data_IF_151670873107
#
_entry.id   IF_151670873107
#
_cell.length_a   1.000
_cell.length_b   1.000
_cell.length_c   1.000
_cell.angle_alpha   90.00
_cell.angle_beta   90.00
_cell.angle_gamma   90.00
#
_symmetry.space_group_name_H-M   'P 1'
#
loop_
_entity.id
_entity.type
_entity.pdbx_description
1 polymer ?
#
# COMPACT_ATOMS: atom_id res chain seq x y z
N UNK A 1 -2.48 -18.02 -34.05
CA UNK A 1 -1.56 -17.01 -33.80
C UNK A 1 -2.41 -15.50 -33.49
N UNK A 2 -3.54 -15.05 -33.80
CA UNK A 2 -4.16 -14.17 -33.43
C UNK A 2 -5.09 -14.48 -32.39
N UNK A 3 -5.70 -15.49 -31.87
CA UNK A 3 -6.71 -16.05 -31.16
C UNK A 3 -5.98 -15.57 -29.51
N UNK A 4 -4.84 -16.03 -29.57
CA UNK A 4 -4.15 -16.07 -28.61
C UNK A 4 -3.45 -14.45 -28.38
N UNK A 5 -3.37 -14.02 -29.00
CA UNK A 5 -2.74 -11.92 -29.13
C UNK A 5 -4.21 -11.52 -28.43
N UNK A 6 -5.36 -11.85 -28.66
CA UNK A 6 -6.62 -11.48 -28.77
C UNK A 6 -7.38 -11.74 -27.24
N UNK A 7 -7.01 -12.92 -26.57
CA UNK A 7 -7.22 -13.67 -25.68
C UNK A 7 -6.63 -12.83 -24.34
N UNK A 8 -4.99 -13.05 -24.78
CA UNK A 8 -3.99 -12.27 -23.77
C UNK A 8 -4.40 -10.60 -24.05
N UNK A 9 -4.48 -9.73 -24.92
CA UNK A 9 -4.89 -8.40 -24.50
C UNK A 9 -6.25 -8.03 -24.07
N UNK A 10 -7.31 -8.80 -24.26
CA UNK A 10 -8.47 -9.07 -23.40
C UNK A 10 -8.59 -9.42 -21.97
N UNK A 11 -7.77 -10.21 -21.85
CA UNK A 11 -7.48 -10.97 -20.15
C UNK A 11 -6.19 -9.53 -19.44
N UNK A 12 -5.46 -9.24 -20.11
CA UNK A 12 -4.26 -8.31 -19.58
C UNK A 12 -5.21 -6.76 -19.71
N UNK A 13 -5.91 -6.74 -20.62
CA UNK A 13 -7.10 -5.20 -20.85
C UNK A 13 -7.67 -5.01 -19.53
N UNK A 14 -8.37 -6.28 -19.42
CA UNK A 14 -9.82 -6.44 -18.27
C UNK A 14 -9.15 -6.57 -17.09
N UNK A 15 -8.73 -6.75 -16.87
CA UNK A 15 -7.32 -7.25 -15.31
C UNK A 15 -6.76 -5.74 -15.26
N UNK A 16 -6.26 -4.99 -16.26
CA UNK A 16 -5.76 -3.51 -16.08
C UNK A 16 -6.94 -2.46 -15.67
N UNK A 17 -7.61 -2.95 -16.20
CA UNK A 17 -9.09 -2.00 -16.44
C UNK A 17 -9.99 -2.03 -15.03
N UNK A 18 -10.27 -3.65 -14.75
CA UNK A 18 -10.47 -3.86 -13.32
C UNK A 18 -9.64 -3.32 -11.90
N UNK A 19 -8.52 -3.59 -11.98
CA UNK A 19 -7.21 -2.94 -11.26
C UNK A 19 -7.47 -1.43 -11.38
N UNK A 20 -7.17 -0.46 -12.04
CA UNK A 20 -7.32 0.90 -11.85
C UNK A 20 -8.90 1.08 -12.07
N UNK A 21 -10.07 0.72 -11.79
CA UNK A 21 -11.76 1.53 -12.39
C UNK A 21 -12.57 0.87 -11.09
N UNK A 22 -12.58 -0.59 -10.66
CA UNK A 22 -13.01 -1.12 -9.62
C UNK A 22 -12.68 -2.25 -8.91
N UNK A 23 -11.48 -2.81 -9.28
CA UNK A 23 -10.71 -3.59 -7.47
C UNK A 23 -9.71 -3.82 -6.89
N UNK A 24 -10.10 -3.73 -5.70
CA UNK A 24 -9.59 -4.17 -4.65
C UNK A 24 -8.13 -5.47 -5.28
N UNK A 25 -7.00 -4.94 -5.47
CA UNK A 25 -6.03 -5.30 -6.15
C UNK A 25 -5.71 -6.90 -5.05
N UNK A 26 -6.93 -7.47 -3.74
CA UNK A 26 -6.40 -8.64 -2.89
C UNK A 26 -7.62 -9.37 -4.08
N UNK A 27 -8.12 -9.03 -5.07
CA UNK A 27 -8.96 -10.40 -5.64
C UNK A 27 -7.78 -11.01 -6.71
N UNK A 28 -6.83 -10.44 -6.79
CA UNK A 28 -6.18 -10.53 -7.94
C UNK A 28 -4.48 -11.32 -7.21
N UNK A 29 -3.98 -11.32 -5.50
CA UNK A 29 -3.56 -11.65 -5.50
C UNK A 29 -3.05 -13.44 -5.24
N UNK A 30 -2.25 -13.56 -5.78
CA UNK A 30 -2.03 -15.10 -6.24
C UNK A 30 -2.10 -15.87 -4.39
N UNK A 31 -3.17 -16.69 -4.77
CA UNK A 31 -4.20 -17.61 -3.68
C UNK A 31 -3.19 -18.63 -3.39
N UNK A 32 -1.89 -18.68 -2.40
CA UNK A 32 -1.14 -19.19 -1.96
C UNK A 32 -1.78 -19.60 -0.28
N UNK A 33 -1.14 -20.35 0.28
CA UNK A 33 -0.73 -20.71 1.75
C UNK A 33 -1.15 -19.38 2.65
N UNK A 34 -0.21 -18.42 2.32
CA UNK A 34 -0.62 -17.19 3.24
C UNK A 34 -1.36 -16.33 2.94
N UNK A 35 -2.30 -15.90 2.02
CA UNK A 35 -3.35 -15.40 1.66
C UNK A 35 -4.28 -15.95 1.97
N UNK A 36 -5.84 -14.82 2.81
CA UNK A 36 -6.67 -15.61 2.77
C UNK A 36 -7.91 -14.85 2.02
N UNK A 37 -9.14 -14.45 2.43
CA UNK A 37 -10.09 -13.93 2.02
C UNK A 37 -10.21 -12.19 2.57
N UNK A 38 -9.72 -11.58 1.77
CA UNK A 38 -9.46 -10.08 2.58
C UNK A 38 -10.86 -9.78 2.82
N UNK A 39 -12.01 -9.96 2.28
CA UNK A 39 -13.25 -9.44 3.00
C UNK A 39 -13.49 -10.19 4.11
N UNK A 40 -13.28 -11.08 4.77
CA UNK A 40 -13.13 -11.52 6.07
C UNK A 40 -11.63 -10.75 6.94
N UNK A 41 -11.44 -9.85 7.02
CA UNK A 41 -10.16 -9.08 7.56
C UNK A 41 -11.02 -7.99 8.39
N UNK A 42 -10.71 -9.09 9.45
CA UNK A 42 -11.34 -8.61 10.66
C UNK A 42 -10.57 -7.02 11.43
N UNK A 43 -9.19 -6.83 10.22
CA UNK A 43 -8.22 -5.67 10.98
C UNK A 43 -9.05 -4.87 10.45
N UNK A 44 -9.79 -4.21 9.07
CA UNK A 44 -10.38 -3.35 8.67
C UNK A 44 -11.13 -2.56 9.70
N UNK A 45 -12.40 -3.66 10.46
CA UNK A 45 -13.32 -2.71 11.21
C UNK A 45 -12.83 -2.42 12.75
N UNK A 46 -11.26 -3.06 13.09
CA UNK A 46 -10.54 -2.94 14.19
C UNK A 46 -9.99 -1.36 14.14
N UNK A 47 -9.42 -0.88 12.89
CA UNK A 47 -9.17 0.03 12.64
C UNK A 47 -10.38 1.36 11.95
N UNK A 48 -11.26 1.05 11.85
CA UNK A 48 -12.46 2.15 12.10
C UNK A 48 -12.15 3.51 12.50
N UNK A 49 -12.07 3.17 14.16
CA UNK A 49 -12.17 4.56 14.81
C UNK A 49 -10.76 4.94 14.63
N UNK A 50 -9.48 4.66 14.13
CA UNK A 50 -8.31 5.27 13.26
C UNK A 50 -8.91 6.18 12.03
N UNK A 51 -9.89 5.77 11.44
CA UNK A 51 -10.68 6.62 10.58
C UNK A 51 -12.09 7.95 10.55
N UNK A 52 -12.32 7.57 11.66
CA UNK A 52 -13.62 8.68 12.33
C UNK A 52 -12.95 10.17 12.28
N UNK A 53 -11.90 10.32 12.22
CA UNK A 53 -11.66 11.74 13.01
C UNK A 53 -9.74 11.67 12.69
N UNK A 54 -9.42 11.09 11.08
CA UNK A 54 -7.88 11.44 10.94
C UNK A 54 -7.53 13.12 10.85
N UNK A 55 -8.24 13.99 10.88
CA UNK A 55 -7.68 15.07 11.49
C UNK A 55 -7.04 15.60 12.78
N UNK A 56 -7.82 14.96 13.50
CA UNK A 56 -7.54 15.01 15.07
C UNK A 56 -6.01 14.30 14.98
N UNK A 57 -5.25 13.37 14.26
CA UNK A 57 -3.81 13.35 14.63
C UNK A 57 -3.07 13.92 13.74
N UNK A 58 -2.23 14.93 14.43
CA UNK A 58 -1.28 15.77 13.53
C UNK A 58 -0.04 15.28 13.47
N UNK A 59 0.20 13.96 13.34
CA UNK A 59 1.33 13.33 13.13
C UNK A 59 1.04 12.78 11.17
N UNK A 60 0.22 12.75 10.85
CA UNK A 60 -0.75 12.50 9.29
C UNK A 60 0.03 13.43 8.45
N UNK A 61 -0.02 12.73 6.68
CA UNK A 61 0.66 14.01 5.87
C UNK A 61 -0.29 15.41 6.05
N UNK A 62 0.62 16.05 6.13
CA UNK A 62 0.42 17.84 6.08
C UNK A 62 1.48 18.22 5.73
N UNK A 63 0.22 19.67 4.34
CA UNK A 63 1.57 20.34 3.01
C UNK A 63 2.06 21.21 4.41
N UNK A 64 3.48 21.55 3.57
CA UNK A 64 4.51 22.35 4.15
C UNK A 64 4.78 23.69 3.70
N UNK A 65 3.60 23.98 2.84
CA UNK A 65 3.02 25.54 2.30
C UNK A 65 2.10 25.63 1.86
N UNK A 66 1.55 26.54 1.38
CA UNK A 66 -0.19 27.11 1.14
C UNK A 66 0.41 27.04 -0.84
N UNK A 67 1.58 27.17 -1.05
CA UNK A 67 2.11 27.04 -2.22
C UNK A 67 2.37 25.86 -2.76
N UNK A 68 1.35 25.53 -3.18
CA UNK A 68 1.72 23.72 -3.92
C UNK A 68 0.16 23.97 -5.20
N UNK A 69 0.27 22.91 -5.71
CA UNK A 69 -0.74 22.31 -6.29
C UNK A 69 -1.60 21.11 -6.54
N UNK A 70 -1.41 19.72 -5.23
CA UNK A 70 -1.49 18.94 -5.01
C UNK A 70 -3.48 19.26 -4.35
N UNK A 71 -3.98 18.14 -5.62
CA UNK A 71 -5.71 18.27 -5.09
C UNK A 71 -5.80 18.16 -3.53
N UNK A 72 -6.61 18.85 -2.97
CA UNK A 72 -7.55 18.74 -1.56
C UNK A 72 -7.99 17.00 -1.77
N UNK A 73 -8.57 16.62 -2.66
CA UNK A 73 -8.99 15.00 -2.47
C UNK A 73 -7.57 14.22 -2.20
N UNK A 74 -6.79 14.16 -2.96
CA UNK A 74 -5.48 13.61 -2.77
C UNK A 74 -4.86 13.78 -1.70
N UNK A 75 -5.14 14.75 -0.87
CA UNK A 75 -4.07 15.52 0.40
C UNK A 75 -4.99 14.33 1.48
N UNK A 76 -6.37 14.44 1.21
CA UNK A 76 -7.81 13.87 2.26
C UNK A 76 -7.36 12.49 1.98
N UNK A 77 -6.73 11.96 0.75
CA UNK A 77 -6.71 10.57 0.50
C UNK A 77 -5.47 10.16 1.29
N UNK A 78 -4.45 10.57 1.38
CA UNK A 78 -3.22 10.03 1.65
C UNK A 78 -3.72 10.33 3.10
N UNK A 79 -3.44 11.10 3.22
CA UNK A 79 -3.78 11.11 5.23
C UNK A 79 -5.39 9.75 5.67
N UNK A 80 -6.08 9.19 4.83
CA UNK A 80 -6.57 8.43 5.21
C UNK A 80 -6.39 6.71 4.66
N UNK A 81 -5.34 7.21 3.85
CA UNK A 81 -4.66 5.59 3.78
C UNK A 81 -3.29 5.54 4.60
N UNK A 82 -2.74 6.60 4.98
CA UNK A 82 -1.41 7.07 6.38
C UNK A 82 -2.68 6.24 7.21
N UNK A 83 -3.46 6.80 7.94
CA UNK A 83 -4.14 6.47 8.77
C UNK A 83 -4.76 5.07 8.96
N UNK A 84 -4.88 4.57 8.17
CA UNK A 84 -5.25 3.40 7.90
C UNK A 84 -4.23 2.16 7.69
N UNK A 85 -3.23 2.61 7.18
CA UNK A 85 -1.96 1.56 6.94
C UNK A 85 -0.82 1.39 8.50
N UNK A 86 -1.18 2.94 9.34
CA UNK A 86 -0.39 2.86 10.34
C UNK A 86 -1.12 1.92 11.09
N UNK A 87 -2.47 2.22 11.15
CA UNK A 87 -3.08 1.33 12.61
C UNK A 87 -2.77 -0.36 11.99
N UNK A 88 -3.14 -0.40 10.89
CA UNK A 88 -2.68 -2.05 10.69
C UNK A 88 -1.32 -2.48 10.55
N UNK A 89 -0.42 -1.54 10.62
CA UNK A 89 1.80 -1.92 10.63
C UNK A 89 2.21 -2.15 12.01
N UNK A 90 1.41 -0.80 12.79
CA UNK A 90 2.23 -0.30 13.63
C UNK A 90 1.25 -0.52 15.04
N UNK A 91 0.27 0.13 15.03
CA UNK A 91 -0.46 -0.65 15.86
C UNK A 91 -1.10 -2.14 16.22
N UNK A 92 -1.66 -2.81 14.95
CA UNK A 92 -1.44 -4.29 15.11
C UNK A 92 -0.17 -4.58 14.48
N UNK A 93 0.61 -5.13 14.98
CA UNK A 93 1.91 -5.39 14.31
C UNK A 93 1.87 -7.17 13.31
N UNK A 94 0.97 -7.56 14.81
CA UNK A 94 0.65 -9.34 13.91
C UNK A 94 0.15 -9.18 13.20
N UNK A 95 -1.21 -8.27 12.76
CA UNK A 95 -2.25 -8.94 11.67
C UNK A 95 -2.01 -9.05 10.33
N UNK A 96 -0.11 -8.88 9.99
CA UNK A 96 0.22 -9.13 8.85
C UNK A 96 0.58 -10.82 9.13
N UNK A 97 0.63 -11.57 9.80
CA UNK A 97 0.30 -13.17 9.99
C UNK A 97 -0.43 -13.80 10.18
N UNK A 98 -1.78 -13.12 10.26
CA UNK A 98 -3.65 -13.71 9.50
C UNK A 98 -3.59 -13.71 8.44
N UNK A 99 -4.37 -14.52 7.81
CA UNK A 99 -4.54 -14.99 6.09
C UNK A 99 -5.02 -14.02 5.82
N UNK A 100 -6.05 -13.49 6.47
CA UNK A 100 -7.36 -12.66 5.56
C UNK A 100 -7.05 -11.35 5.69
N UNK A 101 -6.60 -11.24 7.10
CA UNK A 101 -5.58 -9.58 7.17
C UNK A 101 -4.02 -9.34 6.21
N UNK A 102 -3.65 -10.21 6.54
CA UNK A 102 -2.19 -10.12 5.55
C UNK A 102 -2.86 -9.80 3.76
N UNK A 103 -3.92 -10.60 3.08
CA UNK A 103 -4.67 -10.11 2.09
C UNK A 103 -5.15 -8.84 1.75
N UNK A 104 -5.66 -8.47 2.97
CA UNK A 104 -5.98 -6.69 3.06
C UNK A 104 -5.18 -5.98 3.14
N UNK A 105 -3.92 -6.24 4.17
CA UNK A 105 -2.84 -5.46 4.18
C UNK A 105 -2.40 -5.11 3.04
N UNK A 106 -1.51 -6.26 2.23
CA UNK A 106 -0.99 -6.60 1.08
C UNK A 106 -1.61 -5.35 0.14
N UNK A 107 -2.38 -5.95 -0.29
CA UNK A 107 -3.25 -4.92 -0.88
C UNK A 107 -3.55 -3.48 -0.85
N UNK A 108 -3.76 -3.26 0.68
CA UNK A 108 -4.07 -1.77 0.72
C UNK A 108 -1.87 -1.07 1.08
N UNK A 109 -0.79 -1.96 1.04
CA UNK A 109 0.09 -1.02 0.78
C UNK A 109 0.55 -0.99 -0.52
N UNK A 110 -0.42 -2.01 -1.33
CA UNK A 110 -0.29 -1.52 -3.15
C UNK A 110 -0.70 -0.32 -3.38
N UNK A 111 -2.20 0.30 -2.40
CA UNK A 111 -3.05 1.08 -2.69
C UNK A 111 -1.51 2.45 -2.39
N UNK A 112 -1.48 2.34 -0.82
CA UNK A 112 -0.81 3.06 -0.78
C UNK A 112 0.65 4.03 -1.70
N UNK A 113 1.18 2.88 -1.91
CA UNK A 113 2.11 3.31 -2.31
C UNK A 113 2.29 3.80 -4.10
N UNK A 114 1.02 3.49 -4.92
CA UNK A 114 0.33 3.71 -6.20
C UNK A 114 -0.10 5.26 -5.72
N UNK A 115 -1.03 5.51 -5.11
CA UNK A 115 -1.08 6.99 -4.68
C UNK A 115 -0.15 7.54 -3.90
N UNK A 116 0.98 7.59 -3.89
CA UNK A 116 1.95 8.27 -3.74
C UNK A 116 2.83 8.49 -5.35
N UNK A 117 2.76 7.18 -6.30
CA UNK A 117 3.27 7.67 -7.29
C UNK A 117 2.34 8.02 -8.11
N UNK A 118 0.82 7.66 -8.22
CA UNK A 118 0.10 9.32 -8.81
C UNK A 118 0.43 10.41 -8.35
N UNK A 119 0.63 10.94 -7.20
CA UNK A 119 0.64 12.29 -6.54
C UNK A 119 1.88 12.23 -7.63
N UNK A 120 3.19 12.20 -7.56
CA UNK A 120 4.46 12.53 -7.92
C UNK A 120 4.39 12.57 -9.09
N UNK A 121 3.85 11.70 -10.10
CA UNK A 121 3.79 11.73 -11.34
C UNK A 121 2.94 12.94 -11.82
N UNK A 122 1.71 13.39 -11.33
CA UNK A 122 0.88 14.40 -11.03
C UNK A 122 1.86 15.65 -10.75
N UNK A 123 2.63 15.92 -9.62
CA UNK A 123 3.88 17.06 -9.43
C UNK A 123 4.66 17.30 -10.53
N UNK A 124 5.49 15.70 -11.23
CA UNK A 124 6.17 16.16 -12.09
C UNK A 124 6.16 16.71 -13.63
N UNK A 125 4.86 17.18 -13.62
CA UNK A 125 3.81 18.32 -14.72
C UNK A 125 4.54 19.74 -14.23
N UNK A 126 4.32 19.73 -13.01
CA UNK A 126 4.67 20.90 -12.82
C UNK A 126 5.77 21.68 -12.13
N UNK A 127 6.89 20.39 -11.99
CA UNK A 127 8.33 21.22 -12.47
C UNK A 127 8.88 20.54 -10.32
N UNK A 128 9.72 20.72 -10.12
CA UNK A 128 10.92 19.81 -9.10
C UNK A 128 9.97 20.30 -7.81
N UNK A 129 9.89 21.60 -7.92
CA UNK A 129 9.31 22.53 -6.62
C UNK A 129 7.60 21.23 -6.15
N UNK A 130 7.00 21.52 -7.12
CA UNK A 130 6.11 20.26 -6.70
C UNK A 130 6.11 18.88 -6.06
N UNK A 131 7.22 18.32 -6.83
CA UNK A 131 7.26 17.01 -6.37
C UNK A 131 8.17 17.19 -4.61
N UNK A 132 9.00 18.15 -4.52
CA UNK A 132 9.27 18.54 -3.26
C UNK A 132 8.37 18.47 -2.18
N UNK A 133 7.04 19.14 -2.64
CA UNK A 133 5.97 19.37 -1.94
C UNK A 133 5.58 18.15 -1.68
N UNK A 134 4.87 17.03 -2.59
CA UNK A 134 4.99 15.70 -2.72
C UNK A 134 5.60 14.81 -1.71
N UNK A 135 7.02 15.12 -1.76
CA UNK A 135 7.90 14.04 -0.84
C UNK A 135 7.98 14.82 0.64
N UNK A 136 7.75 16.26 1.14
CA UNK A 136 7.74 16.50 2.44
C UNK A 136 6.45 15.59 2.43
N UNK A 137 5.33 16.39 2.07
CA UNK A 137 3.94 15.64 2.28
C UNK A 137 4.15 14.46 2.90
N UNK A 138 4.44 13.22 1.96
CA UNK A 138 4.59 12.12 2.08
C UNK A 138 5.64 11.59 3.22
N UNK A 139 6.59 12.27 4.00
CA UNK A 139 7.54 12.83 4.79
C UNK A 139 6.79 12.86 6.18
N UNK A 140 5.79 12.26 6.52
CA UNK A 140 5.14 12.52 7.78
C UNK A 140 5.59 11.84 8.94
N UNK A 141 5.27 11.87 10.16
CA UNK A 141 5.97 11.00 11.33
C UNK A 141 5.38 9.51 10.85
N UNK A 142 4.17 8.95 10.46
CA UNK A 142 3.31 8.51 10.72
C UNK A 142 3.47 7.71 9.32
N UNK A 143 4.12 7.88 8.28
CA UNK A 143 4.23 7.38 7.15
C UNK A 143 5.86 6.82 7.57
N UNK A 144 6.68 7.72 8.05
CA UNK A 144 8.11 7.27 8.70
C UNK A 144 7.71 6.06 9.60
N UNK A 145 7.00 5.93 10.36
CA UNK A 145 6.86 4.76 11.26
C UNK A 145 6.38 3.31 10.45
N UNK A 146 5.17 3.61 9.25
CA UNK A 146 4.83 2.71 8.73
C UNK A 146 6.13 1.88 8.01
N UNK A 147 7.42 2.75 7.11
CA UNK A 147 8.02 2.80 6.42
C UNK A 147 9.11 1.69 7.52
N UNK A 148 8.95 1.90 8.35
CA UNK A 148 10.08 1.34 9.75
C UNK A 148 9.43 -0.06 9.99
N UNK A 149 8.13 -0.02 10.11
CA UNK A 149 7.55 -1.55 10.82
C UNK A 149 7.70 -1.94 8.54
N UNK A 150 7.26 -1.88 8.03
CA UNK A 150 7.53 -2.50 6.52
C UNK A 150 9.00 -2.91 6.36
N UNK A 151 9.89 -2.33 6.98
CA UNK A 151 11.20 -2.99 6.70
C UNK A 151 11.65 -3.95 7.96
N UNK A 152 10.79 -3.38 9.01
CA UNK A 152 10.86 -4.67 10.16
C UNK A 152 10.32 -5.73 9.45
N UNK A 153 8.97 -5.75 9.29
CA UNK A 153 8.34 -6.90 8.63
C UNK A 153 9.38 -7.60 8.03
N UNK A 154 9.52 -7.13 7.06
CA UNK A 154 10.51 -7.76 5.56
C UNK A 154 11.69 -7.86 6.10
N UNK A 155 12.07 -7.56 6.79
CA UNK A 155 13.57 -8.74 7.81
C UNK A 155 13.54 -9.49 8.60
N UNK A 156 12.07 -9.21 8.95
CA UNK A 156 11.77 -10.66 10.32
C UNK A 156 11.28 -11.58 9.46
N UNK A 157 10.82 -11.46 8.55
CA UNK A 157 10.10 -12.48 7.62
C UNK A 157 8.58 -12.59 7.61
N UNK A 158 8.14 -11.94 8.01
CA UNK A 158 6.53 -11.91 8.15
C UNK A 158 5.81 -10.87 6.59
N UNK A 159 6.26 -10.30 5.67
CA UNK A 159 6.03 -9.93 4.98
C UNK A 159 7.53 -10.44 3.78
N UNK A 160 7.35 -10.89 3.02
CA UNK A 160 7.99 -11.47 1.51
C UNK A 160 7.28 -11.09 0.15
N UNK A 161 8.58 -11.13 -0.61
CA UNK A 161 8.31 -10.96 -1.75
C UNK A 161 7.01 -11.41 -2.63
N UNK A 162 6.85 -12.86 -2.13
CA UNK A 162 5.78 -13.89 -2.76
C UNK A 162 4.33 -13.02 -2.44
N UNK A 163 4.28 -12.32 -1.21
CA UNK A 163 3.09 -11.85 -0.64
C UNK A 163 2.59 -11.14 -1.78
N UNK A 164 3.34 -10.13 -2.67
CA UNK A 164 2.83 -9.05 -3.63
C UNK A 164 2.91 -9.87 -5.40
N UNK A 165 2.96 -11.32 -5.14
CA UNK A 165 3.10 -11.88 -6.34
C UNK A 165 4.19 -11.14 -7.49
N UNK A 166 3.12 -10.47 -9.03
CA UNK A 166 4.40 -10.32 -9.72
C UNK A 166 4.42 -8.59 -9.76
N UNK A 167 3.38 -7.99 -8.32
CA UNK A 167 3.65 -6.12 -9.01
C UNK A 167 3.99 -5.96 -7.19
N UNK A 168 5.29 -6.08 -7.12
CA UNK A 168 6.12 -5.22 -5.85
C UNK A 168 6.09 -4.25 -5.97
N UNK A 169 5.61 -2.97 -5.32
CA UNK A 169 6.04 -1.57 -5.61
C UNK A 169 7.14 -1.44 -5.21
N UNK A 170 7.86 -0.06 -5.59
CA UNK A 170 8.99 0.27 -6.33
C UNK A 170 9.56 0.53 -5.27
N UNK A 171 9.37 1.27 -4.50
CA UNK A 171 9.41 1.78 -3.07
C UNK A 171 9.84 0.54 -2.18
N UNK A 172 9.73 -0.88 -2.30
CA UNK A 172 9.54 -1.89 -1.65
C UNK A 172 10.92 -2.82 -2.20
N UNK A 173 11.05 -2.39 -3.65
CA UNK A 173 12.21 -3.32 -3.90
C UNK A 173 13.37 -3.53 -3.44
N UNK A 174 13.74 -2.02 -2.97
CA UNK A 174 15.31 -2.56 -2.01
C UNK A 174 15.46 -3.21 -0.89
N UNK A 175 13.89 -3.25 -0.77
CA UNK A 175 14.13 -3.76 1.02
C UNK A 175 14.01 -5.35 1.00
N UNK A 176 13.37 -5.64 -0.22
CA UNK A 176 13.06 -6.88 -0.55
C UNK A 176 14.24 -7.92 -0.86
N UNK A 177 14.88 -7.01 -1.85
CA UNK A 177 16.29 -7.72 -2.37
C UNK A 177 17.68 -7.36 -1.13
N UNK A 178 17.29 -6.53 -0.37
CA UNK A 178 18.37 -6.78 0.74
C UNK A 178 17.83 -7.95 1.99
N UNK A 179 16.59 -8.37 1.80
CA UNK A 179 16.29 -9.60 2.90
C UNK A 179 15.77 -10.37 2.56
N UNK A 180 16.77 -11.10 0.46
CA UNK A 180 16.18 -11.63 -0.10
C UNK A 180 16.95 -13.30 0.50
N UNK A 181 15.63 -14.27 0.94
CA UNK A 181 16.00 -15.49 1.37
C UNK A 181 15.20 -15.64 2.60
N UNK A 182 15.14 -14.47 3.23
CA UNK A 182 14.39 -14.65 4.52
C UNK A 182 12.87 -15.92 4.82
N UNK A 183 13.50 -16.76 5.71
CA UNK A 183 11.96 -17.37 5.50
C UNK A 183 11.01 -16.70 6.19
N UNK A 184 9.36 -17.50 6.13
CA UNK A 184 8.16 -17.08 6.44
C UNK A 184 7.89 -17.08 8.42
N UNK A 185 8.15 -16.43 8.90
CA UNK A 185 7.92 -16.33 10.22
C UNK A 185 6.87 -15.97 11.22
N UNK A 186 5.84 -15.86 10.10
CA UNK A 186 4.68 -15.99 10.43
C UNK A 186 4.25 -16.89 11.20
N UNK A 187 3.57 -17.14 12.58
CA UNK A 187 3.45 -18.46 13.30
C UNK A 187 1.95 -19.04 12.33
N UNK A 188 2.27 -20.88 11.54
CA UNK A 188 1.25 -21.63 11.39
C UNK A 188 0.06 -21.53 12.01
N UNK A 189 -0.67 -20.93 11.37
CA UNK A 189 -2.16 -21.04 12.39
C UNK A 189 -2.89 -22.60 12.19
#
# INVERSE_FOLDING_TARGET
>A
MRVAFVLGGIFLGVNLINYFVLGHSGDYLPAGERMGEWREAKIRAACYPALEQPERDGQLPKLSTDKHRVDWRDLDRAKEMTAALNCYLVTHPNAICERNNRAYIIDYINRYFAKFDEMMNTAKRYGESEMSTVRDLWDSPRNRAINAALMMDTGNGRLIKADFGWTVPAAMKPMFDRYNGTSDNCPRA
#
